data_IF_662254498385
#
_entry.id   IF_662254498385
#
_cell.length_a   1.000
_cell.length_b   1.000
_cell.length_c   1.000
_cell.angle_alpha   90.00
_cell.angle_beta   90.00
_cell.angle_gamma   90.00
#
_symmetry.space_group_name_H-M   'P 1'
#
loop_
_entity.id
_entity.type
_entity.pdbx_description
1 polymer ?
#
# COMPACT_ATOMS: atom_id res chain seq x y z
N UNK A 1 11.67 -11.49 7.86
CA UNK A 1 11.41 -9.86 7.14
C UNK A 1 11.07 -10.13 5.46
N UNK A 2 9.94 -10.96 5.44
CA UNK A 2 9.58 -11.25 3.60
C UNK A 2 7.89 -10.88 3.66
N UNK A 3 7.62 -10.06 3.67
CA UNK A 3 6.04 -9.93 3.76
C UNK A 3 5.50 -8.64 3.43
N UNK A 4 6.80 -7.46 2.84
CA UNK A 4 6.48 -6.24 2.29
C UNK A 4 6.00 -5.89 1.07
N UNK A 5 5.81 -6.63 0.31
CA UNK A 5 5.29 -6.62 -1.32
C UNK A 5 3.06 -6.18 -1.51
N UNK A 6 3.21 -7.45 -1.00
CA UNK A 6 1.34 -7.17 -0.79
C UNK A 6 1.19 -6.15 0.65
N UNK A 7 1.64 -6.05 1.09
CA UNK A 7 0.83 -5.14 2.40
C UNK A 7 1.32 -3.19 1.75
N UNK A 8 2.30 -2.82 0.94
CA UNK A 8 2.26 -2.02 -0.11
C UNK A 8 1.70 -1.37 -1.05
N UNK A 9 1.20 -2.60 -1.69
CA UNK A 9 -0.22 -2.88 -3.01
C UNK A 9 -1.62 -3.08 -2.20
N UNK A 10 -1.94 -3.64 -1.57
CA UNK A 10 -3.14 -3.16 -0.46
C UNK A 10 -3.51 -1.86 0.18
N UNK A 11 -2.61 -1.19 0.47
CA UNK A 11 -2.95 0.40 0.77
C UNK A 11 -3.17 1.30 -0.58
N UNK A 12 -2.95 0.91 -1.67
CA UNK A 12 -3.10 1.30 -2.93
C UNK A 12 -4.27 0.62 -3.28
N UNK A 13 -5.46 0.15 -3.27
CA UNK A 13 -6.51 -0.28 -3.90
C UNK A 13 -7.70 0.29 -3.12
N UNK A 14 -6.75 1.11 -2.40
CA UNK A 14 -8.25 1.95 -1.20
C UNK A 14 -8.51 3.34 -2.54
N UNK A 15 -9.49 3.21 -3.01
CA UNK A 15 -10.28 4.40 -4.13
C UNK A 15 -9.52 5.12 -4.65
N UNK A 16 -8.97 4.39 -6.19
CA UNK A 16 -8.51 5.22 -7.00
C UNK A 16 -10.08 5.67 -7.69
N UNK A 17 -9.63 7.15 -6.89
CA UNK A 17 -10.91 8.13 -7.53
C UNK A 17 -10.62 8.30 -9.19
N UNK A 18 -11.62 7.61 -9.75
CA UNK A 18 -11.24 7.79 -11.29
C UNK A 18 -11.54 9.06 -11.75
N UNK A 19 -11.04 10.31 -12.26
CA UNK A 19 -11.44 11.27 -12.63
C UNK A 19 -12.54 11.37 -13.17
N UNK A 20 -13.04 12.01 -12.77
CA UNK A 20 -14.94 11.97 -13.16
C UNK A 20 -14.55 12.70 -14.65
N UNK A 21 -15.51 11.99 -15.34
CA UNK A 21 -15.80 13.02 -16.89
C UNK A 21 -15.59 14.17 -17.24
N UNK A 22 -15.03 14.68 -18.52
CA UNK A 22 -14.77 16.79 -18.47
C UNK A 22 -16.13 16.97 -18.29
N UNK A 23 -17.50 15.64 -18.46
CA UNK A 23 -18.66 16.67 -18.48
C UNK A 23 -19.26 16.55 -17.49
N UNK A 24 -19.10 16.00 -16.30
CA UNK A 24 -19.46 15.64 -14.95
C UNK A 24 -19.72 17.62 -14.28
N UNK A 25 -21.14 16.76 -14.02
CA UNK A 25 -22.07 18.42 -13.61
C UNK A 25 -20.96 18.62 -12.49
N UNK A 26 -20.66 20.36 -11.83
CA UNK A 26 -19.97 20.18 -11.02
C UNK A 26 -21.21 20.28 -10.11
N UNK A 27 -20.90 19.27 -8.82
CA UNK A 27 -21.37 18.86 -7.27
C UNK A 27 -21.40 19.86 -6.85
N UNK A 28 -22.48 21.10 -6.69
CA UNK A 28 -22.02 22.23 -5.93
C UNK A 28 -22.25 21.52 -4.66
N UNK A 29 -21.31 21.47 -3.26
CA UNK A 29 -21.58 21.37 -2.12
C UNK A 29 -23.17 21.06 -1.67
N UNK A 30 -23.93 20.45 -1.43
CA UNK A 30 -25.56 21.22 -0.52
C UNK A 30 -24.97 21.65 0.20
N UNK A 31 -25.13 23.59 0.54
CA UNK A 31 -25.17 24.23 1.34
C UNK A 31 -25.67 23.05 2.66
N UNK A 32 -24.88 23.39 4.10
CA UNK A 32 -25.01 22.54 5.09
C UNK A 32 -26.27 22.81 5.68
N UNK A 33 -26.96 23.82 5.51
CA UNK A 33 -28.45 24.58 5.61
C UNK A 33 -29.44 24.50 4.54
N UNK A 34 -29.19 23.23 3.53
CA UNK A 34 -30.44 23.28 2.60
C UNK A 34 -31.92 22.50 3.45
N UNK A 35 -33.06 23.34 3.82
CA UNK A 35 -34.47 22.54 4.28
C UNK A 35 -34.35 21.57 3.47
N UNK A 36 -34.55 20.16 4.74
CA UNK A 36 -34.34 18.58 4.13
C UNK A 36 -36.11 18.50 3.51
N UNK A 37 -36.34 17.66 2.14
CA UNK A 37 -37.69 17.68 1.63
C UNK A 37 -38.99 17.41 2.79
N UNK A 38 -39.74 17.81 2.98
CA UNK A 38 -40.64 18.21 3.59
C UNK A 38 -41.57 16.49 4.35
N UNK A 39 -40.71 15.33 3.62
CA UNK A 39 -40.69 14.50 4.15
C UNK A 39 -39.92 13.29 4.90
N UNK A 40 -38.83 13.96 5.09
CA UNK A 40 -37.76 13.55 5.62
C UNK A 40 -38.23 13.23 7.07
N UNK A 41 -37.84 12.09 7.95
CA UNK A 41 -38.12 11.85 9.11
C UNK A 41 -37.59 12.66 10.06
N UNK A 42 -37.57 13.37 10.73
CA UNK A 42 -37.38 14.25 12.01
C UNK A 42 -36.03 13.37 12.29
N UNK A 43 -34.94 14.22 12.01
CA UNK A 43 -33.73 13.86 12.68
C UNK A 43 -33.33 13.51 14.16
N UNK A 44 -33.66 12.53 14.96
CA UNK A 44 -34.07 12.46 16.40
C UNK A 44 -33.27 12.99 17.56
N UNK A 45 -31.85 13.63 16.62
CA UNK A 45 -30.75 13.81 17.67
C UNK A 45 -30.57 15.15 17.63
N UNK A 46 -31.66 16.22 18.13
CA UNK A 46 -31.38 17.34 18.65
C UNK A 46 -30.35 18.02 18.45
N UNK A 47 -29.84 17.62 16.85
CA UNK A 47 -28.89 19.05 16.31
C UNK A 47 -27.40 18.35 16.55
N UNK A 48 -27.12 17.29 17.01
CA UNK A 48 -25.79 16.75 17.06
C UNK A 48 -25.62 16.28 16.20
N UNK A 49 -24.37 16.17 15.08
CA UNK A 49 -23.85 15.79 14.23
C UNK A 49 -23.81 14.01 14.28
N UNK A 50 -23.90 13.63 13.46
CA UNK A 50 -23.61 12.42 13.16
C UNK A 50 -22.40 11.66 14.19
N UNK A 51 -22.24 10.36 14.62
CA UNK A 51 -20.84 10.05 15.38
C UNK A 51 -19.82 9.46 13.89
N UNK A 52 -19.00 9.99 14.02
CA UNK A 52 -17.76 9.54 12.88
C UNK A 52 -17.78 8.10 12.89
N UNK A 53 -16.91 7.57 11.86
CA UNK A 53 -16.45 6.23 11.98
C UNK A 53 -15.84 5.88 13.32
N UNK A 54 -14.63 6.08 13.55
CA UNK A 54 -14.01 6.14 14.89
C UNK A 54 -14.83 6.14 16.28
N UNK A 55 -15.95 7.13 16.35
CA UNK A 55 -16.47 7.63 17.36
C UNK A 55 -17.75 5.89 17.54
N UNK A 56 -17.81 5.47 16.58
CA UNK A 56 -18.78 4.59 16.30
C UNK A 56 -17.96 3.28 16.51
N UNK A 57 -17.18 2.90 16.40
CA UNK A 57 -16.03 2.19 16.59
C UNK A 57 -16.06 1.61 18.33
N UNK A 58 -15.26 3.01 18.90
CA UNK A 58 -15.27 3.47 19.87
C UNK A 58 -16.48 2.83 20.66
N UNK A 59 -17.80 3.66 20.45
CA UNK A 59 -18.97 2.53 21.00
C UNK A 59 -18.79 1.27 20.60
N UNK A 60 -18.76 0.67 20.17
CA UNK A 60 -18.98 -0.89 19.55
C UNK A 60 -17.93 -1.26 20.62
N UNK A 61 -16.72 -0.76 20.90
CA UNK A 61 -15.65 -1.55 21.43
C UNK A 61 -16.12 -1.83 22.91
N UNK A 62 -16.63 -0.70 23.40
CA UNK A 62 -17.01 -0.51 24.76
C UNK A 62 -18.16 -0.90 25.19
N UNK A 63 -18.95 -2.07 24.55
CA UNK A 63 -20.32 -2.74 24.37
C UNK A 63 -19.33 -4.28 24.89
N UNK A 64 -19.61 -4.23 26.01
CA UNK A 64 -19.50 -5.22 26.51
C UNK A 64 -20.04 -6.81 26.21
N UNK A 65 -19.27 -7.56 25.92
CA UNK A 65 -19.75 -8.65 25.17
C UNK A 65 -20.32 -8.61 23.55
N UNK A 66 -19.83 -7.71 22.79
CA UNK A 66 -20.46 -7.54 21.23
C UNK A 66 -19.82 -8.44 20.82
N UNK A 67 -18.52 -9.21 20.84
CA UNK A 67 -18.14 -9.83 19.73
C UNK A 67 -18.64 -11.42 19.86
N UNK A 68 -19.07 -11.71 21.38
CA UNK A 68 -19.42 -13.12 21.84
C UNK A 68 -21.06 -13.38 21.43
N UNK A 69 -21.73 -12.68 21.09
CA UNK A 69 -22.93 -12.61 21.06
C UNK A 69 -23.27 -13.10 19.45
N UNK A 70 -24.34 -14.25 19.80
CA UNK A 70 -24.54 -14.38 18.42
C UNK A 70 -25.44 -13.13 17.30
N UNK A 71 -24.85 -13.02 15.78
CA UNK A 71 -26.46 -12.15 14.82
C UNK A 71 -26.68 -12.72 14.18
N UNK A 72 -27.16 -12.04 13.19
CA UNK A 72 -27.62 -12.16 12.05
C UNK A 72 -26.38 -12.49 11.06
N UNK A 73 -26.60 -12.64 9.69
CA UNK A 73 -25.83 -12.43 8.57
C UNK A 73 -25.29 -11.31 8.78
N UNK A 74 -26.17 -10.69 8.37
CA UNK A 74 -26.75 -9.35 7.79
C UNK A 74 -25.46 -8.02 8.87
N UNK A 75 -25.85 -8.10 10.35
CA UNK A 75 -24.70 -7.56 11.46
C UNK A 75 -23.88 -8.09 11.71
N UNK A 76 -23.76 -8.92 11.21
CA UNK A 76 -21.94 -9.67 11.72
C UNK A 76 -21.18 -8.93 10.54
N UNK A 77 -22.04 -8.92 8.99
CA UNK A 77 -21.23 -9.21 7.86
C UNK A 77 -20.78 -7.24 8.10
N UNK A 78 -21.57 -6.48 8.10
CA UNK A 78 -21.61 -4.99 8.43
C UNK A 78 -21.18 -4.57 9.69
N UNK A 79 -20.42 -5.22 10.61
CA UNK A 79 -19.55 -4.74 11.71
C UNK A 79 -18.42 -5.18 11.03
N UNK A 80 -18.03 -6.53 10.45
CA UNK A 80 -16.35 -6.95 10.06
C UNK A 80 -16.56 -6.19 8.84
N UNK A 81 -16.70 -6.01 7.79
CA UNK A 81 -16.71 -4.37 6.87
C UNK A 81 -16.44 -3.37 7.22
N UNK A 82 -16.83 -3.02 8.95
CA UNK A 82 -17.05 -1.61 9.29
C UNK A 82 -15.49 -1.91 10.43
N UNK A 83 -14.91 -2.55 10.54
CA UNK A 83 -13.89 -2.92 11.38
C UNK A 83 -12.14 -3.12 10.10
N UNK A 84 -12.96 -3.39 9.28
CA UNK A 84 -12.03 -3.87 7.99
C UNK A 84 -11.45 -2.88 7.22
N UNK A 85 -12.24 -1.83 6.83
CA UNK A 85 -12.32 -0.83 5.84
C UNK A 85 -11.82 0.66 6.86
N UNK A 86 -12.17 0.24 7.87
CA UNK A 86 -11.27 1.66 9.42
C UNK A 86 -9.99 0.60 9.49
N UNK A 87 -9.07 0.16 8.83
CA UNK A 87 -7.63 -0.60 8.95
C UNK A 87 -7.72 -1.31 10.19
N UNK A 88 -8.76 -1.97 10.43
CA UNK A 88 -8.55 -2.80 11.96
C UNK A 88 -8.88 -4.44 11.29
N UNK A 89 -8.10 -5.26 10.81
CA UNK A 89 -8.40 -6.66 9.57
C UNK A 89 -8.42 -7.08 10.86
N UNK A 90 -7.50 -7.32 11.66
CA UNK A 90 -7.56 -8.06 12.89
C UNK A 90 -8.82 -8.22 13.70
N UNK A 91 -9.27 -7.22 13.88
CA UNK A 91 -11.03 -6.80 14.82
C UNK A 91 -12.00 -7.60 13.87
N UNK A 92 -11.90 -7.44 12.87
CA UNK A 92 -12.85 -7.90 11.45
C UNK A 92 -13.35 -9.26 11.95
N UNK A 93 -11.86 -10.02 11.95
CA UNK A 93 -12.06 -11.67 11.48
C UNK A 93 -13.36 -12.32 12.09
N UNK A 94 -13.21 -11.97 13.80
CA UNK A 94 -14.52 -12.82 14.41
C UNK A 94 -15.51 -12.57 13.78
N UNK A 95 -16.00 -10.99 13.12
CA UNK A 95 -17.25 -10.88 12.99
C UNK A 95 -17.67 -11.67 11.61
N UNK A 96 -16.75 -11.47 10.38
CA UNK A 96 -16.86 -12.44 9.32
C UNK A 96 -16.84 -13.91 9.47
N UNK A 97 -16.42 -14.47 10.44
CA UNK A 97 -16.38 -15.76 11.27
C UNK A 97 -18.10 -15.89 11.46
N UNK A 98 -18.53 -15.16 12.40
CA UNK A 98 -19.97 -15.32 12.47
C UNK A 98 -20.72 -15.09 11.28
N UNK A 99 -20.69 -14.00 10.13
CA UNK A 99 -21.71 -13.99 9.07
C UNK A 99 -21.51 -15.82 8.36
N UNK A 100 -19.49 -15.77 8.20
CA UNK A 100 -19.46 -17.31 7.50
C UNK A 100 -20.62 -18.38 7.88
N UNK A 101 -20.16 -18.66 9.63
CA UNK A 101 -21.07 -19.58 10.01
C UNK A 101 -22.77 -19.34 9.52
N UNK A 102 -23.29 -18.61 9.52
CA UNK A 102 -24.52 -18.01 9.41
C UNK A 102 -24.72 -18.67 7.73
N UNK A 103 -24.22 -18.65 6.65
CA UNK A 103 -23.99 -18.96 4.84
C UNK A 103 -23.38 -20.86 5.00
N UNK A 104 -23.10 -21.26 6.03
CA UNK A 104 -22.14 -22.91 5.78
C UNK A 104 -23.52 -24.02 5.51
N UNK A 105 -24.93 -23.28 5.89
CA UNK A 105 -25.97 -24.46 5.52
C UNK A 105 -26.43 -24.53 4.31
N UNK A 106 -26.57 -23.21 3.65
CA UNK A 106 -26.93 -22.91 1.86
C UNK A 106 -25.50 -23.54 1.11
N UNK A 107 -24.06 -23.01 1.49
CA UNK A 107 -23.11 -23.52 0.89
C UNK A 107 -23.00 -24.93 0.76
N UNK A 108 -23.55 -26.03 1.82
CA UNK A 108 -23.44 -27.54 2.46
C UNK A 108 -24.48 -27.43 0.92
N UNK A 109 -25.76 -27.19 1.12
CA UNK A 109 -26.88 -27.41 -0.08
C UNK A 109 -26.25 -27.12 -1.45
N UNK A 110 -25.58 -26.10 -1.70
CA UNK A 110 -25.20 -25.67 -3.25
C UNK A 110 -24.00 -26.81 -3.58
N UNK A 111 -23.24 -27.33 -3.24
CA UNK A 111 -21.98 -28.52 -3.09
C UNK A 111 -22.64 -29.36 -3.58
N UNK A 112 -24.15 -30.24 -2.87
CA UNK A 112 -24.62 -30.83 -2.75
C UNK A 112 -25.45 -31.06 -3.77
N UNK A 113 -26.46 -30.21 -4.61
CA UNK A 113 -26.92 -29.91 -5.81
C UNK A 113 -26.15 -29.86 -6.88
N UNK A 114 -25.23 -29.22 -6.52
CA UNK A 114 -24.19 -29.17 -7.89
C UNK A 114 -23.79 -30.72 -8.19
N UNK A 115 -23.45 -31.47 -7.71
CA UNK A 115 -22.87 -32.65 -6.94
C UNK A 115 -23.84 -33.62 -7.81
N UNK A 116 -25.19 -33.47 -7.63
CA UNK A 116 -26.63 -33.92 -7.73
C UNK A 116 -26.91 -33.41 -9.73
N UNK A 117 -25.64 -32.74 -9.96
CA UNK A 117 -26.34 -32.08 -11.59
C UNK A 117 -25.17 -32.50 -11.71
N UNK A 118 -24.07 -33.21 -11.19
CA UNK A 118 -22.74 -33.78 -11.91
C UNK A 118 -22.14 -32.62 -13.28
N UNK A 119 -21.94 -33.09 -14.49
CA UNK A 119 -21.46 -32.06 -15.73
C UNK A 119 -22.71 -31.18 -15.82
N UNK A 120 -23.95 -30.93 -15.77
CA UNK A 120 -24.66 -30.26 -16.27
C UNK A 120 -24.25 -28.66 -15.34
N UNK A 121 -24.66 -27.03 -16.23
CA UNK A 121 -24.25 -26.41 -15.86
C UNK A 121 -25.40 -25.74 -14.84
N UNK A 122 -25.47 -24.94 -13.68
CA UNK A 122 -25.76 -24.30 -12.92
C UNK A 122 -26.61 -22.97 -13.34
N UNK A 123 -27.94 -22.87 -13.40
CA UNK A 123 -28.20 -21.77 -14.28
C UNK A 123 -28.30 -20.83 -13.32
N UNK A 124 -28.66 -19.35 -14.04
CA UNK A 124 -28.65 -18.12 -13.43
C UNK A 124 -29.69 -18.49 -12.20
N UNK A 125 -29.59 -16.99 -11.61
CA UNK A 125 -31.08 -16.40 -10.64
C UNK A 125 -31.88 -16.43 -11.03
N UNK A 126 -32.02 -15.67 -12.30
CA UNK A 126 -32.98 -15.30 -13.16
C UNK A 126 -33.51 -16.37 -13.84
N UNK A 127 -32.58 -17.36 -14.54
CA UNK A 127 -33.27 -18.32 -15.05
C UNK A 127 -34.37 -18.99 -14.37
N UNK A 128 -33.49 -19.62 -13.50
CA UNK A 128 -34.09 -20.10 -12.10
C UNK A 128 -35.13 -19.28 -11.19
N UNK A 129 -35.42 -18.35 -11.41
CA UNK A 129 -36.63 -17.32 -11.21
C UNK A 129 -36.39 -17.42 -9.57
N UNK A 130 -35.33 -16.90 -9.04
CA UNK A 130 -35.24 -16.93 -7.81
C UNK A 130 -36.23 -15.71 -6.40
N UNK A 131 -36.02 -14.99 -7.27
CA UNK A 131 -37.21 -14.06 -7.04
C UNK A 131 -36.47 -13.28 -5.86
N UNK A 132 -34.86 -12.74 -5.65
CA UNK A 132 -34.36 -12.63 -4.22
C UNK A 132 -34.35 -10.98 -4.61
N UNK A 133 -34.84 -10.29 -3.28
CA UNK A 133 -34.04 -8.65 -3.60
C UNK A 133 -32.74 -8.22 -2.93
N UNK A 134 -32.71 -7.32 -2.86
CA UNK A 134 -31.53 -6.31 -2.39
C UNK A 134 -31.78 -6.62 -0.66
N UNK A 135 -32.97 -6.72 -0.28
CA UNK A 135 -32.70 -6.47 1.41
C UNK A 135 -33.79 -8.38 1.62
N UNK A 136 -33.43 -9.08 0.73
CA UNK A 136 -34.01 -10.12 1.03
C UNK A 136 -32.76 -11.25 2.18
N UNK A 137 -33.74 -11.23 3.26
CA UNK A 137 -32.23 -12.32 4.65
C UNK A 137 -31.70 -13.17 3.69
N UNK A 138 -30.59 -13.67 4.03
CA UNK A 138 -29.73 -14.77 3.91
C UNK A 138 -30.69 -16.11 4.39
N UNK A 139 -31.14 -16.20 5.26
CA UNK A 139 -32.15 -16.94 5.84
C UNK A 139 -33.32 -17.13 5.00
N UNK A 140 -33.73 -16.38 4.68
CA UNK A 140 -34.99 -15.98 3.63
C UNK A 140 -34.29 -17.01 2.29
N UNK A 141 -33.41 -16.51 1.79
CA UNK A 141 -33.27 -17.40 0.67
C UNK A 141 -32.24 -18.56 0.56
N UNK A 142 -32.11 -18.68 1.98
CA UNK A 142 -31.62 -20.27 2.00
C UNK A 142 -32.88 -21.29 2.11
N UNK A 143 -34.02 -20.76 3.29
CA UNK A 143 -34.98 -21.68 3.13
C UNK A 143 -35.45 -21.47 1.71
N UNK A 144 -35.43 -20.60 0.28
CA UNK A 144 -36.08 -20.91 -0.72
C UNK A 144 -35.55 -21.70 -1.51
N UNK A 145 -34.09 -21.47 -1.84
CA UNK A 145 -33.51 -22.95 -1.86
C UNK A 145 -33.72 -24.41 -1.37
N UNK A 146 -33.86 -24.63 -0.31
CA UNK A 146 -33.72 -25.35 0.39
C UNK A 146 -35.02 -26.45 0.12
N UNK A 147 -36.38 -25.43 -0.12
CA UNK A 147 -37.61 -26.08 -0.71
C UNK A 147 -37.50 -26.50 -2.03
N UNK A 148 -36.86 -25.98 -2.85
CA UNK A 148 -36.62 -26.41 -4.14
C UNK A 148 -36.45 -27.83 -4.14
N UNK A 149 -35.07 -27.69 -3.50
CA UNK A 149 -33.89 -29.17 -3.30
C UNK A 149 -35.07 -30.10 -2.55
N UNK A 150 -36.16 -30.02 -1.67
CA UNK A 150 -37.16 -30.52 -1.35
C UNK A 150 -38.19 -31.65 -2.47
N UNK A 151 -38.38 -30.55 -3.35
CA UNK A 151 -39.14 -30.75 -4.21
C UNK A 151 -38.63 -31.48 -5.72
N UNK A 152 -37.06 -31.70 -5.56
CA UNK A 152 -36.33 -32.37 -6.45
C UNK A 152 -35.58 -31.36 -7.36
N UNK A 153 -36.31 -30.31 -7.63
CA UNK A 153 -35.53 -29.38 -8.61
C UNK A 153 -33.95 -29.05 -8.18
N UNK A 154 -33.51 -30.08 -8.59
CA UNK A 154 -31.71 -29.79 -7.99
C UNK A 154 -30.80 -28.71 -9.04
N UNK A 155 -31.85 -28.03 -10.15
CA UNK A 155 -30.74 -27.29 -10.87
C UNK A 155 -31.51 -25.90 -10.19
N UNK A 156 -32.58 -25.21 -9.95
CA UNK A 156 -33.14 -24.25 -9.44
C UNK A 156 -32.63 -24.61 -7.98
N UNK A 157 -32.60 -25.17 -7.01
CA UNK A 157 -31.90 -25.20 -5.68
C UNK A 157 -30.53 -24.82 -6.04
N UNK A 158 -29.76 -25.39 -6.74
CA UNK A 158 -27.91 -24.82 -6.70
C UNK A 158 -28.17 -23.71 -6.98
N UNK A 159 -29.05 -23.11 -8.23
CA UNK A 159 -29.03 -21.79 -8.74
C UNK A 159 -28.97 -20.58 -7.51
N UNK A 160 -30.68 -21.09 -6.84
CA UNK A 160 -30.97 -20.28 -5.40
C UNK A 160 -30.01 -20.34 -4.35
N UNK A 161 -29.46 -21.36 -4.28
CA UNK A 161 -28.71 -21.42 -2.72
C UNK A 161 -27.39 -20.61 -3.54
N UNK A 162 -26.62 -20.77 -4.35
CA UNK A 162 -25.57 -19.95 -5.65
C UNK A 162 -25.54 -18.63 -5.38
N UNK A 163 -27.26 -17.93 -5.87
CA UNK A 163 -27.47 -16.44 -5.32
C UNK A 163 -27.81 -16.18 -4.06
N UNK A 164 -28.13 -17.04 -3.04
CA UNK A 164 -28.19 -16.81 -1.92
C UNK A 164 -27.08 -16.22 -0.85
N UNK A 165 -25.46 -17.15 -1.65
CA UNK A 165 -24.20 -17.12 -1.19
C UNK A 165 -23.44 -15.87 -1.21
N UNK A 166 -24.61 -15.17 -2.43
CA UNK A 166 -23.64 -13.77 -3.27
C UNK A 166 -23.02 -12.99 -2.35
N UNK A 167 -23.81 -12.06 -0.87
CA UNK A 167 -23.19 -11.77 -0.51
C UNK A 167 -22.32 -12.51 0.72
N UNK A 168 -22.51 -13.68 1.03
CA UNK A 168 -21.44 -14.75 1.49
C UNK A 168 -20.18 -14.80 1.47
N UNK A 169 -19.70 -14.36 -0.10
CA UNK A 169 -18.40 -14.90 -0.36
C UNK A 169 -17.90 -13.86 -0.87
N UNK A 170 -18.52 -12.24 -1.13
CA UNK A 170 -17.96 -11.04 -0.72
C UNK A 170 -17.12 -10.94 1.04
N UNK A 171 -18.13 -11.17 1.72
CA UNK A 171 -17.92 -11.53 3.33
C UNK A 171 -16.39 -12.42 3.27
N UNK A 172 -16.44 -13.38 2.57
CA UNK A 172 -15.40 -14.54 2.97
C UNK A 172 -14.38 -14.25 2.07
N UNK A 173 -14.34 -13.47 0.92
CA UNK A 173 -13.50 -12.55 0.39
C UNK A 173 -12.51 -11.44 1.14
N UNK A 174 -13.32 -10.71 1.91
CA UNK A 174 -12.95 -9.51 2.94
C UNK A 174 -12.41 -10.63 3.98
N UNK A 175 -12.60 -11.72 4.55
CA UNK A 175 -12.19 -12.60 5.53
C UNK A 175 -10.73 -12.95 5.16
N UNK A 176 -10.53 -13.33 4.12
CA UNK A 176 -8.99 -14.01 3.49
C UNK A 176 -8.47 -12.96 3.15
N UNK A 177 -8.88 -11.64 2.90
CA UNK A 177 -7.80 -10.37 2.95
C UNK A 177 -7.27 -9.70 4.42
N UNK A 178 -8.67 -10.28 5.42
CA UNK A 178 -8.23 -9.39 6.78
C UNK A 178 -7.24 -10.32 7.26
N UNK A 179 -7.22 -11.95 6.61
CA UNK A 179 -6.15 -12.99 7.53
C UNK A 179 -4.76 -12.65 6.54
N UNK A 180 -4.65 -12.12 5.75
CA UNK A 180 -3.31 -11.97 4.95
C UNK A 180 -2.80 -10.88 6.02
N UNK A 181 -3.80 -9.44 6.04
CA UNK A 181 -3.28 -8.45 6.98
C UNK A 181 -2.85 -9.08 8.16
N UNK A 182 -3.75 -9.98 9.26
CA UNK A 182 -3.33 -10.13 10.17
C UNK A 182 -1.83 -11.42 10.20
N UNK A 183 -1.52 -11.44 9.23
CA UNK A 183 -0.37 -12.35 8.60
C UNK A 183 -0.85 -14.09 8.87
N UNK A 184 -2.17 -14.75 9.25
CA UNK A 184 -2.52 -15.91 8.67
C UNK A 184 -2.44 -16.42 7.35
N UNK A 185 -1.26 -16.45 6.73
CA UNK A 185 -1.40 -16.95 4.97
C UNK A 185 -2.17 -18.51 4.84
N UNK A 186 -1.68 -18.92 6.14
CA UNK A 186 -2.75 -20.83 5.47
C UNK A 186 -4.05 -20.30 5.45
N UNK A 187 -5.00 -19.75 6.93
CA UNK A 187 -6.41 -19.62 6.72
C UNK A 187 -6.43 -18.64 5.91
N UNK A 188 -6.62 -17.67 5.33
CA UNK A 188 -6.20 -17.06 4.09
C UNK A 188 -6.10 -17.63 2.36
N UNK A 189 -5.32 -18.64 2.83
CA UNK A 189 -5.48 -19.53 1.36
C UNK A 189 -5.95 -19.95 1.37
N UNK A 190 -6.97 -20.98 2.63
CA UNK A 190 -8.20 -21.86 2.85
C UNK A 190 -10.03 -21.08 2.37
N UNK A 191 -9.75 -19.89 2.84
CA UNK A 191 -10.94 -18.90 2.74
C UNK A 191 -10.55 -18.77 1.54
N UNK A 192 -9.63 -18.13 0.63
CA UNK A 192 -9.94 -18.02 -0.74
C UNK A 192 -10.58 -19.45 -1.53
N UNK A 193 -9.95 -20.44 -1.17
CA UNK A 193 -10.24 -21.84 -1.84
C UNK A 193 -11.68 -22.15 -1.67
N UNK A 194 -12.18 -21.73 -0.58
CA UNK A 194 -13.44 -21.92 -0.12
C UNK A 194 -14.80 -21.01 -0.88
N UNK A 195 -14.00 -19.74 -0.85
CA UNK A 195 -14.69 -18.69 -2.07
C UNK A 195 -14.86 -19.41 -3.32
N UNK A 196 -13.42 -19.86 -4.10
CA UNK A 196 -13.61 -20.51 -5.15
C UNK A 196 -14.14 -21.79 -5.97
N UNK A 197 -14.37 -22.67 -4.62
CA UNK A 197 -15.21 -23.59 -4.85
C UNK A 197 -16.64 -23.25 -4.84
N UNK A 198 -17.01 -22.29 -4.62
CA UNK A 198 -18.52 -21.67 -5.37
C UNK A 198 -18.68 -21.11 -6.41
N UNK A 199 -17.58 -20.28 -6.63
CA UNK A 199 -17.49 -19.22 -7.25
C UNK A 199 -16.11 -19.01 -8.41
N UNK A 200 -15.79 -20.10 -8.99
CA UNK A 200 -14.45 -20.00 -9.97
C UNK A 200 -13.91 -18.34 -10.17
N UNK A 201 -14.63 -18.11 -10.83
CA UNK A 201 -14.36 -16.51 -11.05
C UNK A 201 -14.78 -15.51 -10.27
N UNK A 202 -14.88 -15.03 -8.68
CA UNK A 202 -14.52 -14.69 -7.90
C UNK A 202 -13.46 -13.22 -8.32
N UNK A 203 -13.68 -12.38 -8.76
CA UNK A 203 -12.64 -11.59 -8.95
C UNK A 203 -11.56 -11.28 -7.35
N UNK A 204 -11.78 -11.04 -6.77
CA UNK A 204 -10.85 -10.61 -5.35
C UNK A 204 -10.22 -12.05 -5.16
N UNK A 205 -10.53 -13.37 -4.64
CA UNK A 205 -10.42 -14.76 -4.15
C UNK A 205 -9.56 -15.22 -5.49
N UNK A 206 -10.09 -15.09 -6.83
CA UNK A 206 -9.27 -15.94 -7.71
C UNK A 206 -7.88 -15.10 -7.64
N UNK A 207 -7.30 -13.26 -7.75
CA UNK A 207 -6.15 -12.50 -7.38
C UNK A 207 -5.46 -13.09 -6.33
N UNK A 208 -6.09 -12.87 -5.53
CA UNK A 208 -6.14 -13.09 -3.85
C UNK A 208 -5.02 -14.00 -3.40
N UNK A 209 -5.94 -15.41 -4.10
CA UNK A 209 -5.37 -16.73 -3.75
C UNK A 209 -4.21 -17.18 -5.01
N UNK A 210 -4.17 -16.52 -5.89
CA UNK A 210 -2.75 -16.53 -6.69
C UNK A 210 -1.52 -15.57 -6.36
N UNK A 211 -1.59 -14.59 -6.00
CA UNK A 211 -0.91 -13.61 -5.30
C UNK A 211 -0.56 -14.04 -3.80
N UNK A 212 -1.06 -14.45 -2.81
CA UNK A 212 -0.72 -15.45 -1.91
C UNK A 212 0.15 -16.52 -1.78
N UNK A 213 -0.18 -17.24 -2.84
CA UNK A 213 0.64 -18.76 -3.35
C UNK A 213 2.14 -18.08 -3.42
N UNK A 214 2.46 -17.42 -4.63
CA UNK A 214 3.66 -17.10 -5.19
C UNK A 214 4.35 -16.33 -4.28
N UNK A 215 3.52 -15.01 -2.74
CA UNK A 215 4.18 -14.83 -2.38
C UNK A 215 4.62 -15.82 -0.61
N UNK A 216 3.87 -16.95 -0.83
CA UNK A 216 4.14 -17.27 0.53
C UNK A 216 4.45 -18.44 0.05
N UNK A 217 4.49 -19.15 -1.14
CA UNK A 217 4.34 -20.28 -1.42
C UNK A 217 6.10 -20.88 -2.90
N UNK A 218 6.72 -19.69 -2.56
CA UNK A 218 7.89 -19.07 -4.03
C UNK A 218 8.72 -20.18 -3.70
N UNK A 219 9.57 -21.44 -3.09
CA UNK A 219 9.91 -22.51 -3.37
C UNK A 219 9.41 -23.84 -3.92
N UNK A 220 8.18 -23.49 -3.98
CA UNK A 220 7.20 -24.93 -4.24
C UNK A 220 6.93 -24.33 -5.72
N UNK A 221 6.95 -25.17 -6.77
CA UNK A 221 7.06 -25.57 -7.72
C UNK A 221 5.99 -25.18 -8.18
N UNK A 222 4.83 -26.65 -8.03
CA UNK A 222 3.57 -26.97 -7.66
C UNK A 222 2.64 -25.86 -7.37
N UNK A 223 2.66 -24.78 -6.20
CA UNK A 223 2.08 -23.92 -6.05
C UNK A 223 2.59 -22.80 -7.45
N UNK A 224 3.51 -22.51 -7.11
CA UNK A 224 3.87 -21.44 -8.04
C UNK A 224 3.31 -21.87 -9.77
N UNK A 225 3.07 -22.59 -9.97
CA UNK A 225 2.49 -23.47 -10.99
C UNK A 225 0.92 -22.50 -10.88
N UNK A 226 0.43 -23.56 -9.71
CA UNK A 226 -0.89 -22.95 -9.76
C UNK A 226 -1.64 -21.05 -9.58
N UNK A 227 -0.52 -20.87 -9.12
CA UNK A 227 -0.40 -19.55 -9.14
C UNK A 227 -0.61 -18.51 -10.71
N UNK A 228 0.34 -19.35 -11.33
CA UNK A 228 0.40 -19.05 -12.70
C UNK A 228 -0.92 -18.96 -13.56
N UNK A 229 -1.56 -20.49 -13.45
CA UNK A 229 -2.63 -20.59 -13.49
C UNK A 229 -4.10 -19.50 -13.06
N UNK A 230 -4.13 -19.25 -11.67
CA UNK A 230 -4.64 -18.40 -11.31
C UNK A 230 -5.10 -17.27 -11.80
N UNK A 231 -3.40 -16.44 -12.06
CA UNK A 231 -3.72 -15.24 -12.93
C UNK A 231 -4.01 -15.14 -14.11
N UNK A 232 -3.34 -16.30 -15.15
CA UNK A 232 -4.39 -16.59 -16.12
C UNK A 232 -5.83 -16.93 -16.31
N UNK A 233 -6.04 -17.33 -15.45
CA UNK A 233 -7.61 -17.56 -15.45
C UNK A 233 -8.22 -16.20 -15.12
N UNK A 234 -7.68 -15.44 -13.66
CA UNK A 234 -8.30 -14.23 -13.58
C UNK A 234 -8.31 -13.06 -14.88
N UNK A 235 -7.13 -13.10 -15.52
CA UNK A 235 -7.02 -12.41 -16.64
C UNK A 235 -8.26 -12.43 -18.09
N UNK A 236 -8.46 -13.93 -18.16
CA UNK A 236 -9.46 -14.33 -18.82
C UNK A 236 -10.51 -14.01 -18.30
N UNK A 237 -11.15 -14.09 -17.18
CA UNK A 237 -12.14 -13.78 -16.39
C UNK A 237 -12.48 -11.82 -16.56
N UNK A 238 -11.63 -11.51 -16.01
CA UNK A 238 -11.72 -10.12 -15.79
C UNK A 238 -10.38 -9.22 -16.77
N UNK A 239 -10.62 -8.99 -17.88
CA UNK A 239 -9.59 -8.64 -18.78
C UNK A 239 -9.83 -7.09 -18.24
N UNK A 240 -10.70 -6.50 -17.91
CA UNK A 240 -11.48 -4.80 -17.53
C UNK A 240 -10.71 -4.63 -16.09
N UNK A 241 -10.70 -5.17 -15.29
CA UNK A 241 -10.24 -5.18 -13.62
C UNK A 241 -9.05 -4.49 -13.80
N UNK A 242 -8.93 -3.29 -12.84
CA UNK A 242 -8.25 -2.46 -12.27
C UNK A 242 -6.88 -2.92 -11.97
N UNK A 243 -7.35 -4.13 -11.71
CA UNK A 243 -5.91 -5.29 -11.27
C UNK A 243 -5.31 -5.87 -12.64
N UNK A 244 -6.04 -5.83 -13.20
CA UNK A 244 -5.43 -6.82 -14.97
C UNK A 244 -4.10 -6.47 -15.51
N UNK A 245 -3.67 -5.38 -15.04
CA UNK A 245 -1.96 -4.98 -15.45
C UNK A 245 -1.13 -5.55 -14.37
N UNK A 246 -1.60 -5.08 -13.05
CA UNK A 246 -0.71 -6.42 -12.21
C UNK A 246 -0.93 -7.66 -12.03
N UNK A 247 -1.69 -8.43 -12.18
CA UNK A 247 -2.26 -9.34 -12.80
C UNK A 247 -0.93 -9.97 -13.77
N UNK A 248 -1.41 -9.21 -15.18
CA UNK A 248 0.07 -9.75 -15.80
C UNK A 248 1.29 -10.19 -15.54
N UNK A 249 1.87 -8.54 -14.63
CA UNK A 249 3.07 -8.63 -14.19
C UNK A 249 3.58 -9.86 -13.01
N UNK A 250 2.60 -9.57 -12.50
CA UNK A 250 2.90 -11.06 -11.60
C UNK A 250 2.65 -12.81 -11.85
N UNK A 251 2.19 -12.52 -12.69
CA UNK A 251 1.91 -13.85 -13.51
C UNK A 251 3.08 -13.84 -14.39
N UNK A 252 4.00 -13.06 -15.09
CA UNK A 252 5.26 -12.92 -15.68
C UNK A 252 6.40 -12.99 -14.82
N UNK A 253 6.36 -12.65 -13.49
CA UNK A 253 7.35 -12.81 -12.42
C UNK A 253 7.42 -14.40 -11.77
N UNK A 254 6.12 -14.75 -11.50
CA UNK A 254 5.61 -16.17 -11.11
C UNK A 254 6.35 -17.46 -12.29
N UNK A 255 6.33 -16.92 -13.88
CA UNK A 255 6.67 -17.86 -14.70
C UNK A 255 8.08 -17.62 -14.42
N UNK A 256 8.94 -16.46 -14.40
CA UNK A 256 10.39 -16.63 -14.65
C UNK A 256 10.55 -16.82 -13.37
N UNK A 257 10.27 -17.08 -12.26
CA UNK A 257 10.44 -18.00 -11.13
C UNK A 257 10.09 -19.20 -10.89
N UNK A 258 9.58 -19.78 -11.95
CA UNK A 258 9.64 -20.78 -11.95
C UNK A 258 10.62 -21.41 -12.64
N UNK A 259 11.10 -20.68 -14.19
CA UNK A 259 12.04 -21.22 -14.80
C UNK A 259 13.18 -20.52 -14.16
N UNK A 260 13.61 -20.42 -13.09
CA UNK A 260 14.76 -20.07 -12.14
C UNK A 260 14.68 -21.26 -11.37
N UNK A 261 14.02 -21.84 -11.57
CA UNK A 261 13.77 -23.34 -10.51
C UNK A 261 13.41 -22.87 -8.58
N UNK A 262 12.43 -21.35 -8.59
CA UNK A 262 12.01 -21.22 -7.33
C UNK A 262 12.98 -19.62 -6.78
N UNK A 263 12.13 -19.06 -5.97
CA UNK A 263 12.04 -17.49 -5.88
C UNK A 263 13.45 -17.33 -5.15
N UNK A 264 14.08 -18.11 -4.52
CA UNK A 264 15.59 -18.08 -4.16
C UNK A 264 16.37 -17.85 -5.34
N UNK A 265 16.14 -18.70 -6.66
CA UNK A 265 17.43 -18.93 -7.41
C UNK A 265 17.01 -17.72 -8.48
N UNK A 266 15.82 -17.24 -8.69
CA UNK A 266 15.37 -16.09 -9.54
C UNK A 266 15.92 -14.65 -8.59
N UNK A 267 15.94 -14.60 -7.18
CA UNK A 267 16.40 -13.62 -6.60
C UNK A 267 18.43 -13.49 -7.04
N UNK A 268 18.65 -14.61 -6.67
CA UNK A 268 20.02 -14.26 -6.84
C UNK A 268 20.48 -14.10 -8.54
N UNK A 269 19.59 -14.39 -9.71
CA UNK A 269 20.15 -14.33 -10.67
C UNK A 269 19.70 -12.77 -11.31
N UNK A 270 18.74 -12.17 -10.51
CA UNK A 270 18.27 -11.03 -10.74
C UNK A 270 18.97 -10.18 -10.15
N UNK A 271 20.04 -10.38 -8.72
CA UNK A 271 20.91 -10.27 -8.15
C UNK A 271 22.51 -9.78 -8.64
N UNK A 272 23.00 -10.70 -9.63
CA UNK A 272 23.79 -10.86 -10.80
C UNK A 272 23.50 -10.02 -11.76
N UNK A 273 22.63 -9.93 -12.38
CA UNK A 273 22.20 -9.27 -13.64
C UNK A 273 21.93 -7.63 -13.08
N UNK A 274 22.26 -7.04 -12.01
CA UNK A 274 22.20 -6.09 -11.27
C UNK A 274 24.01 -5.42 -11.49
N UNK A 275 24.46 -6.31 -10.58
CA UNK A 275 25.80 -6.11 -10.96
C UNK A 275 26.36 -5.99 -12.08
N UNK A 276 26.15 -6.75 -12.90
CA UNK A 276 26.61 -6.53 -14.32
C UNK A 276 26.18 -5.53 -15.21
N UNK A 277 25.09 -5.09 -14.72
CA UNK A 277 24.55 -3.81 -15.77
C UNK A 277 25.40 -2.37 -14.63
N UNK A 278 25.49 -2.59 -13.31
CA UNK A 278 26.07 -1.38 -13.09
C UNK A 278 27.73 -1.56 -12.88
N UNK A 279 28.14 -2.74 -13.25
CA UNK A 279 30.00 -2.57 -13.88
C UNK A 279 29.94 -2.22 -15.15
N UNK A 280 28.81 -2.48 -15.88
CA UNK A 280 28.53 -1.78 -17.47
C UNK A 280 28.61 -0.26 -17.34
N UNK A 281 27.86 0.20 -16.88
CA UNK A 281 27.37 1.43 -16.28
C UNK A 281 28.46 2.55 -15.98
N UNK A 282 29.16 1.80 -14.97
CA UNK A 282 30.55 1.69 -14.66
C UNK A 282 31.83 2.34 -15.38
N UNK A 283 31.81 1.09 -16.23
CA UNK A 283 32.51 0.81 -17.77
C UNK A 283 32.34 1.98 -18.87
N UNK A 284 31.13 1.99 -18.70
CA UNK A 284 30.86 3.22 -19.96
C UNK A 284 30.86 4.75 -19.44
N UNK A 285 30.85 5.09 -18.06
CA UNK A 285 31.08 6.13 -17.38
C UNK A 285 32.15 7.05 -18.31
N UNK A 286 31.76 8.21 -18.72
CA UNK A 286 33.01 8.94 -19.70
C UNK A 286 34.19 9.25 -18.50
N UNK A 287 35.67 9.36 -18.96
CA UNK A 287 36.40 9.83 -17.75
C UNK A 287 36.44 11.16 -17.39
N UNK A 288 36.40 11.99 -16.42
CA UNK A 288 35.82 12.52 -15.39
C UNK A 288 36.81 13.80 -16.42
N UNK A 289 36.03 14.75 -17.24
CA UNK A 289 36.76 15.79 -18.04
C UNK A 289 37.07 17.17 -17.03
N UNK A 290 38.72 17.07 -16.78
CA UNK A 290 39.07 17.93 -15.72
C UNK A 290 37.93 19.11 -16.28
N UNK A 291 37.27 20.15 -15.33
CA UNK A 291 37.17 21.40 -16.02
C UNK A 291 37.91 22.60 -17.19
N UNK A 292 37.11 22.48 -17.98
CA UNK A 292 37.87 23.06 -19.05
C UNK A 292 37.98 24.25 -18.89
N UNK A 293 39.27 25.38 -18.35
CA UNK A 293 39.30 26.51 -17.93
C UNK A 293 39.18 27.25 -19.43
N UNK A 294 38.01 27.79 -20.38
CA UNK A 294 38.02 28.38 -21.47
C UNK A 294 37.47 28.38 -22.54
N UNK A 295 36.04 28.23 -22.59
CA UNK A 295 35.37 28.37 -23.77
C UNK A 295 34.65 29.77 -23.77
N UNK A 296 34.51 30.64 -24.16
CA UNK A 296 33.63 31.82 -23.95
C UNK A 296 31.96 31.28 -25.60
N UNK A 297 31.26 31.93 -25.28
CA UNK A 297 30.45 32.49 -26.19
C UNK A 297 29.53 31.06 -26.30
N UNK A 298 28.58 30.56 -25.77
CA UNK A 298 27.52 30.37 -26.11
C UNK A 298 25.61 30.51 -25.33
N UNK A 299 25.36 31.38 -25.71
CA UNK A 299 24.27 32.37 -24.63
C UNK A 299 23.02 31.19 -24.30
N UNK A 300 22.23 30.29 -23.77
CA UNK A 300 21.47 29.55 -23.29
C UNK A 300 21.66 28.27 -22.33
N UNK A 301 23.13 27.89 -22.10
CA UNK A 301 23.70 26.83 -21.22
C UNK A 301 22.89 27.44 -19.46
N UNK A 302 22.10 26.81 -19.04
CA UNK A 302 22.08 26.80 -17.20
C UNK A 302 23.17 26.86 -17.02
N UNK A 303 23.14 27.85 -15.53
CA UNK A 303 24.63 28.03 -15.26
C UNK A 303 25.71 27.14 -14.64
N UNK A 304 26.85 27.07 -14.74
CA UNK A 304 28.06 26.24 -14.61
C UNK A 304 27.32 25.27 -13.14
N UNK A 305 26.53 25.72 -12.03
CA UNK A 305 26.26 24.97 -10.94
C UNK A 305 25.17 24.82 -11.07
N UNK A 306 24.09 24.78 -11.95
CA UNK A 306 22.99 23.93 -11.63
C UNK A 306 23.27 22.39 -11.78
N UNK A 307 22.97 21.87 -10.55
CA UNK A 307 23.16 20.39 -10.25
C UNK A 307 21.83 19.80 -11.56
N UNK A 308 22.65 18.81 -11.98
CA UNK A 308 21.78 18.25 -13.41
C UNK A 308 20.39 17.84 -13.22
N UNK A 309 19.36 18.11 -13.90
CA UNK A 309 17.60 18.26 -13.64
C UNK A 309 17.48 16.59 -13.48
N UNK A 310 17.29 15.94 -12.52
CA UNK A 310 17.10 14.44 -12.70
C UNK A 310 15.90 14.43 -13.22
N UNK A 311 15.97 13.71 -14.46
CA UNK A 311 15.08 13.17 -15.61
C UNK A 311 13.89 11.84 -14.82
N UNK A 312 12.77 12.01 -15.65
CA UNK A 312 11.65 11.24 -15.17
C UNK A 312 12.18 9.53 -14.86
N UNK A 313 12.93 9.00 -15.98
CA UNK A 313 13.58 7.62 -16.20
C UNK A 313 14.33 7.34 -14.95
N UNK A 314 15.19 8.28 -14.19
CA UNK A 314 16.57 8.44 -13.49
C UNK A 314 15.54 8.17 -12.32
N UNK A 315 14.50 9.08 -11.86
CA UNK A 315 13.64 8.61 -10.91
C UNK A 315 12.60 8.20 -10.81
N UNK A 316 12.23 7.17 -11.57
CA UNK A 316 11.62 6.25 -11.90
C UNK A 316 12.85 4.92 -11.33
N UNK A 317 13.62 4.87 -12.40
CA UNK A 317 14.71 3.69 -11.99
C UNK A 317 15.08 3.92 -10.45
N UNK A 318 15.33 5.25 -10.08
CA UNK A 318 15.60 4.96 -8.11
C UNK A 318 14.49 4.43 -7.58
N UNK A 319 13.30 5.25 -7.74
CA UNK A 319 11.96 4.50 -7.15
C UNK A 319 11.77 2.78 -7.29
N UNK A 320 12.50 2.32 -8.61
CA UNK A 320 12.02 0.60 -8.55
C UNK A 320 13.65 0.24 -8.21
N UNK A 321 14.29 0.58 -7.87
CA UNK A 321 16.28 -0.05 -6.91
C UNK A 321 15.47 -0.97 -5.88
N UNK A 322 15.52 -1.76 -5.66
CA UNK A 322 15.61 -2.29 -4.13
C UNK A 322 16.13 -1.96 -3.62
N UNK A 323 15.72 -1.62 -2.21
CA UNK A 323 16.78 -1.38 -1.10
C UNK A 323 17.36 -2.29 -0.44
N UNK A 324 18.52 -2.47 -1.04
CA UNK A 324 19.82 -4.06 -0.38
C UNK A 324 20.59 -3.13 1.01
N UNK A 325 20.97 -4.07 1.25
CA UNK A 325 21.62 -4.05 2.25
C UNK A 325 23.17 -2.83 2.33
N UNK A 326 23.77 -3.32 0.95
CA UNK A 326 24.69 -2.85 0.80
C UNK A 326 24.87 -1.55 -0.13
N UNK A 327 23.79 -1.11 -0.54
CA UNK A 327 22.93 -0.06 -1.11
C UNK A 327 22.94 1.14 -0.25
N UNK A 328 22.29 1.10 1.22
CA UNK A 328 22.00 1.60 2.28
C UNK A 328 23.35 1.79 2.87
N UNK A 329 24.45 0.83 2.68
CA UNK A 329 25.61 0.96 3.61
C UNK A 329 26.50 1.49 2.96
N UNK A 330 26.07 1.93 1.91
CA UNK A 330 26.82 2.71 0.80
C UNK A 330 26.47 4.75 0.92
N UNK A 331 24.96 4.41 0.82
CA UNK A 331 24.59 5.46 0.97
C UNK A 331 25.02 5.83 2.30
N UNK A 332 25.08 5.76 3.09
CA UNK A 332 25.67 5.70 5.01
C UNK A 332 26.67 6.51 4.72
N UNK A 333 27.25 5.93 3.80
CA UNK A 333 28.80 6.52 3.37
C UNK A 333 28.90 7.74 3.12
N UNK A 334 27.90 8.08 2.46
CA UNK A 334 28.20 8.98 1.12
C UNK A 334 27.19 10.12 2.22
N UNK A 335 26.66 10.13 3.00
CA UNK A 335 26.11 10.97 4.13
C UNK A 335 27.46 11.67 5.14
N UNK A 336 28.29 10.50 5.38
CA UNK A 336 29.94 10.74 6.29
C UNK A 336 30.68 11.44 5.65
N UNK A 337 30.83 11.08 4.28
CA UNK A 337 31.92 11.77 3.31
C UNK A 337 31.37 13.24 3.21
N UNK A 338 29.98 13.52 3.09
CA UNK A 338 29.68 15.09 3.35
C UNK A 338 29.42 15.84 4.44
N UNK A 339 29.70 14.57 5.26
CA UNK A 339 30.05 15.69 6.81
C UNK A 339 31.28 15.95 7.11
N UNK A 340 31.99 14.82 6.53
CA UNK A 340 33.87 15.19 6.35
C UNK A 340 33.87 16.39 5.65
N UNK A 341 33.28 16.63 4.51
CA UNK A 341 33.50 17.83 3.47
C UNK A 341 33.26 19.08 4.28
N UNK A 342 31.62 18.96 5.34
CA UNK A 342 31.22 20.09 5.67
C UNK A 342 32.20 20.59 6.55
N UNK A 343 33.06 19.69 7.43
CA UNK A 343 33.33 20.22 8.66
C UNK A 343 34.87 20.73 8.13
N UNK A 344 35.31 20.77 7.38
CA UNK A 344 36.53 21.11 6.11
C UNK A 344 35.97 22.34 5.60
N UNK A 345 34.68 22.70 5.18
CA UNK A 345 34.59 23.95 5.12
C UNK A 345 34.64 23.80 3.00
N UNK A 346 34.60 22.59 2.67
CA UNK A 346 33.90 21.80 1.41
C UNK A 346 33.02 21.72 0.68
N UNK A 347 31.87 23.27 1.27
CA UNK A 347 30.88 22.84 1.17
C UNK A 347 30.32 22.33 -0.75
N UNK A 348 30.90 22.75 -1.34
CA UNK A 348 30.65 21.94 -2.75
C UNK A 348 30.50 20.36 -3.10
N UNK A 349 32.07 19.91 -2.65
CA UNK A 349 31.68 18.66 -2.74
C UNK A 349 30.83 17.90 -1.29
N UNK A 350 30.36 18.76 -0.27
CA UNK A 350 29.65 17.89 0.84
C UNK A 350 27.64 18.16 -0.17
N UNK A 351 27.48 18.78 -1.02
CA UNK A 351 26.28 19.15 -1.59
C UNK A 351 26.46 18.06 -2.53
N UNK A 352 27.54 17.33 -3.25
CA UNK A 352 27.13 16.97 -3.95
C UNK A 352 27.18 15.54 -3.65
N UNK A 353 27.65 15.58 -2.45
CA UNK A 353 27.42 13.84 -1.66
C UNK A 353 26.30 13.41 -1.50
N UNK A 354 25.21 14.94 -0.07
CA UNK A 354 24.20 14.27 -0.17
C UNK A 354 23.08 14.29 -1.74
N UNK A 355 23.36 15.47 -2.71
CA UNK A 355 22.51 14.94 -3.90
C UNK A 355 22.77 13.75 -4.15
N UNK A 356 23.53 12.96 -4.10
CA UNK A 356 23.40 11.22 -4.61
C UNK A 356 22.92 10.55 -3.53
N UNK A 357 22.65 10.89 -2.48
CA UNK A 357 21.54 10.44 -1.18
C UNK A 357 20.15 10.64 -1.09
N UNK A 358 19.88 11.85 -1.49
CA UNK A 358 17.91 12.05 -1.61
C UNK A 358 17.44 11.39 -2.78
N UNK A 359 17.71 11.23 -3.63
CA UNK A 359 16.84 10.35 -4.57
C UNK A 359 16.51 8.90 -3.81
N UNK A 360 17.46 8.90 -3.60
CA UNK A 360 17.21 7.08 -2.79
C UNK A 360 16.44 7.15 -1.45
N UNK A 361 16.86 7.96 -0.32
CA UNK A 361 16.07 8.53 0.83
C UNK A 361 15.65 9.88 0.99
N UNK A 362 14.67 10.16 0.39
CA UNK A 362 14.17 11.48 0.32
C UNK A 362 13.66 12.02 1.81
N UNK A 363 13.71 10.88 2.83
CA UNK A 363 13.31 11.30 4.34
C UNK A 363 14.20 11.21 4.81
N UNK A 364 15.29 11.15 4.77
CA UNK A 364 16.65 10.69 5.41
C UNK A 364 17.35 12.54 6.14
N UNK A 365 16.54 12.32 7.24
CA UNK A 365 17.06 13.98 8.08
C UNK A 365 18.04 14.61 7.92
N UNK A 366 18.89 13.30 7.79
CA UNK A 366 20.76 13.60 8.48
C UNK A 366 21.21 14.03 6.89
N UNK A 367 20.84 13.42 5.78
CA UNK A 367 21.43 13.96 4.57
C UNK A 367 20.75 15.54 4.25
N UNK A 368 19.01 15.32 4.41
CA UNK A 368 18.67 16.59 4.26
C UNK A 368 18.85 18.09 4.93
N UNK A 369 19.50 17.94 6.43
CA UNK A 369 20.08 18.46 7.13
C UNK A 369 21.26 19.03 6.63
N UNK A 370 22.30 18.33 6.45
CA UNK A 370 23.47 18.47 5.93
C UNK A 370 23.35 19.28 4.33
N UNK A 371 22.64 18.89 3.38
CA UNK A 371 22.60 19.37 2.00
C UNK A 371 21.99 20.96 2.44
N UNK A 372 20.84 21.14 3.48
CA UNK A 372 20.90 22.48 3.64
C UNK A 372 22.02 23.41 4.02
N UNK A 373 22.50 23.41 4.82
CA UNK A 373 23.72 23.54 5.27
C UNK A 373 24.75 24.01 4.75
N UNK A 374 25.25 22.85 3.75
CA UNK A 374 26.18 23.03 2.32
C UNK A 374 25.65 24.10 1.42
N UNK A 375 24.10 24.21 1.03
CA UNK A 375 23.49 25.38 0.46
C UNK A 375 23.84 27.19 0.90
N UNK A 376 23.63 26.84 2.21
CA UNK A 376 23.90 27.98 3.21
C UNK A 376 25.53 28.44 3.30
N UNK A 377 26.07 27.82 3.57
CA UNK A 377 27.50 28.01 3.19
C UNK A 377 28.20 28.44 1.94
N UNK A 378 27.40 28.25 1.10
CA UNK A 378 27.98 28.60 -0.72
C UNK A 378 27.00 29.59 -0.92
N UNK A 379 26.24 29.97 -0.17
CA UNK A 379 25.25 31.29 0.35
C UNK A 379 24.39 31.26 -1.65
N UNK A 380 24.02 29.57 -1.65
CA UNK A 380 23.01 30.00 -2.92
C UNK A 380 21.76 30.12 -2.68
N UNK A 381 20.44 30.77 -3.57
CA UNK A 381 19.29 31.59 -3.65
C UNK A 381 18.44 30.56 -3.34
N UNK A 382 18.76 29.13 -3.34
CA UNK A 382 17.76 28.23 -2.70
C UNK A 382 17.74 27.78 -1.37
N UNK A 383 18.82 28.23 -0.38
CA UNK A 383 19.38 28.03 0.68
C UNK A 383 18.46 28.23 1.76
N UNK A 384 17.45 28.90 2.00
CA UNK A 384 16.40 29.32 2.37
C UNK A 384 14.98 28.50 2.63
N UNK A 385 14.95 28.05 1.09
CA UNK A 385 13.51 27.00 1.24
C UNK A 385 13.75 25.59 1.89
N UNK A 386 15.07 24.96 0.86
CA UNK A 386 15.77 23.78 1.29
C UNK A 386 15.94 23.54 3.28
N UNK A 387 16.81 24.83 4.07
CA UNK A 387 16.54 24.97 5.58
C UNK A 387 15.58 24.64 6.19
N UNK A 388 14.36 25.61 5.26
CA UNK A 388 12.87 25.17 6.14
C UNK A 388 12.10 23.84 5.92
N UNK A 389 12.90 23.33 5.02
CA UNK A 389 11.93 22.22 4.88
C UNK A 389 13.22 21.08 5.82
N UNK A 390 14.36 20.89 6.16
CA UNK A 390 14.81 20.44 6.36
C UNK A 390 14.78 20.73 8.40
N UNK A 391 14.62 22.00 8.95
CA UNK A 391 13.72 22.25 10.16
C UNK A 391 12.81 21.83 10.35
N UNK A 392 11.86 22.09 9.35
CA UNK A 392 10.34 21.86 9.48
C UNK A 392 10.06 20.29 9.65
N UNK A 393 10.83 19.67 8.92
CA UNK A 393 10.91 18.22 8.63
C UNK A 393 11.47 17.18 10.21
N UNK A 394 12.71 17.48 10.22
CA UNK A 394 13.17 16.56 11.49
C UNK A 394 14.49 17.82 12.16
N UNK A 395 14.07 18.54 13.01
CA UNK A 395 14.83 19.64 13.63
C UNK A 395 15.88 19.02 14.67
N UNK A 396 15.71 17.59 15.17
CA UNK A 396 16.66 17.00 15.68
C UNK A 396 17.66 16.54 15.36
N UNK A 397 17.54 16.54 13.29
CA UNK A 397 18.63 16.05 12.73
C UNK A 397 19.34 17.16 12.17
N UNK A 398 18.90 18.44 12.03
CA UNK A 398 20.04 19.74 12.43
C UNK A 398 20.73 19.66 13.36
N UNK A 399 19.88 19.20 14.80
CA UNK A 399 20.94 19.33 15.80
C UNK A 399 22.09 18.67 15.89
N UNK A 400 21.76 16.95 15.93
CA UNK A 400 22.99 16.36 15.72
C UNK A 400 23.82 16.54 14.78
N UNK A 401 23.30 17.28 13.28
CA UNK A 401 24.13 17.50 12.54
C UNK A 401 25.62 18.64 12.60
N UNK A 402 25.01 19.18 13.94
CA UNK A 402 26.03 20.32 14.67
C UNK A 402 26.80 19.17 15.73
N UNK A 403 26.25 18.62 16.30
CA UNK A 403 27.20 17.73 16.86
C UNK A 403 28.44 16.64 16.25
N UNK A 404 27.97 16.53 15.33
CA UNK A 404 28.59 16.21 14.55
C UNK A 404 29.90 16.90 13.91
N UNK A 405 29.59 17.97 13.47
CA UNK A 405 30.50 18.99 13.03
C UNK A 405 31.54 19.38 14.13
N UNK A 406 31.08 19.58 15.35
CA UNK A 406 31.94 19.90 16.85
C UNK A 406 33.13 18.56 17.11
N UNK A 407 32.05 16.87 16.55
CA UNK A 407 33.06 16.00 17.14
C UNK A 407 34.31 15.97 15.94
N UNK A 408 33.81 16.81 14.86
CA UNK A 408 35.05 16.44 13.32
C UNK A 408 36.02 17.88 13.80
N UNK A 409 35.73 18.71 14.88
CA UNK A 409 36.75 19.91 15.16
C UNK A 409 36.37 20.83 14.35
N UNK A 410 35.03 20.96 13.92
CA UNK A 410 34.24 21.89 13.09
C UNK A 410 33.46 22.98 14.55
N UNK A 411 33.95 23.59 15.30
CA UNK A 411 33.49 24.28 16.32
C UNK A 411 32.69 25.44 16.06
N UNK A 412 33.62 26.17 15.17
CA UNK A 412 32.73 26.98 14.70
C UNK A 412 30.95 27.22 13.46
N UNK A 413 32.06 26.06 12.93
CA UNK A 413 30.59 25.74 11.76
C UNK A 413 29.14 25.19 12.95
N UNK A 414 29.60 24.25 13.73
CA UNK A 414 28.77 23.79 14.86
C UNK A 414 27.98 24.83 15.47
N UNK A 415 28.34 25.60 16.09
CA UNK A 415 28.06 26.63 16.65
C UNK A 415 27.39 28.10 15.87
N UNK A 416 27.52 28.33 14.53
CA UNK A 416 26.75 28.61 13.75
C UNK A 416 25.87 27.99 13.32
N UNK A 417 25.64 27.00 12.77
CA UNK A 417 24.43 25.98 13.11
C UNK A 417 23.61 25.86 13.83
N UNK A 418 23.92 25.80 15.08
CA UNK A 418 22.54 25.93 16.06
C UNK A 418 22.29 26.89 16.74
N UNK A 419 22.93 28.37 16.20
CA UNK A 419 22.46 29.57 16.40
C UNK A 419 21.03 29.59 15.32
N UNK A 420 21.70 29.45 14.28
CA UNK A 420 20.52 29.43 12.80
C UNK A 420 19.64 28.08 13.36
N UNK A 421 19.57 27.56 13.69
CA UNK A 421 18.32 26.42 14.11
C UNK A 421 17.70 27.09 15.19
N UNK A 422 18.36 27.77 16.17
CA UNK A 422 17.54 28.09 17.44
C UNK A 422 16.21 29.52 17.03
N UNK A 423 17.26 30.56 15.86
CA UNK A 423 16.39 31.15 15.19
C UNK A 423 15.35 30.61 14.45
N UNK A 424 15.15 29.63 13.73
CA UNK A 424 14.42 29.37 12.94
C UNK A 424 13.42 28.44 13.47
N UNK A 425 14.01 27.56 14.45
CA UNK A 425 12.75 26.60 15.12
C UNK A 425 12.27 26.89 16.89
N UNK A 426 12.08 28.34 17.35
CA UNK A 426 12.08 28.70 18.44
C UNK A 426 10.99 27.78 19.20
N UNK A 427 10.79 26.97 19.16
CA UNK A 427 9.26 26.31 19.70
C UNK A 427 10.22 24.79 19.77
N UNK A 428 10.93 24.25 19.24
CA UNK A 428 12.01 23.11 18.97
C UNK A 428 11.80 22.23 20.33
N UNK A 429 11.35 21.37 20.55
CA UNK A 429 11.49 20.34 22.01
C UNK A 429 12.38 20.40 22.34
N UNK A 430 13.60 19.82 21.77
CA UNK A 430 15.54 20.17 22.42
C UNK A 430 16.27 21.18 22.89
N UNK A 431 15.50 22.11 23.03
CA UNK A 431 15.67 23.66 22.65
C UNK A 431 16.69 23.89 24.21
N UNK A 432 16.31 23.35 25.43
CA UNK A 432 16.74 23.58 26.76
C UNK A 432 18.30 22.80 26.34
N UNK A 433 18.57 21.84 25.56
CA UNK A 433 19.82 20.94 25.11
C UNK A 433 20.54 21.93 24.43
N UNK A 434 20.12 22.48 23.09
CA UNK A 434 20.73 23.79 22.05
C UNK A 434 21.01 24.97 23.03
N UNK A 435 20.36 25.44 23.52
CA UNK A 435 20.76 26.44 24.28
C UNK A 435 21.90 26.30 24.80
N UNK A 436 21.73 25.26 26.02
CA UNK A 436 23.55 24.88 26.66
C UNK A 436 24.71 24.70 25.98
N UNK A 437 24.29 24.02 24.80
CA UNK A 437 25.28 23.88 23.74
C UNK A 437 25.97 24.93 22.80
N UNK A 438 25.08 25.78 22.99
CA UNK A 438 25.24 27.60 22.75
C UNK A 438 26.11 28.17 23.45
N UNK A 439 26.04 27.84 25.27
CA UNK A 439 26.67 28.76 25.72
C UNK A 439 28.10 28.46 25.99
N UNK A 440 28.57 26.94 25.24
CA UNK A 440 29.76 26.74 24.92
C UNK A 440 30.41 27.28 24.19
#
# INVERSE_FOLDING_TARGET
>A
MTSSLLLSLYALSALAQTPLPKDHPKVEQPAANAPLPADHPPVANGGRPAPTAEQLLQQLDATLGLKEREKSFEIAAALGKLYFTNGRPQDAVPYFEQAEAKAKGVRALYLAQVKRLGKRPVPSAEEARCGFGPDTALEAMASAAEQRAKAGDAPGAAACARAALAPALEVEGMRASALVLAGDSKAALAAYEDVLEVAPTHEEAQFGHAALLYETRGEDLKALESARKGFEAFLAAHPQSPRAALARKLGQMTQQTIDAGGRKKYLASRAEDRKVRLSQVLAEAPPAQPPAAGAPGMDGAPPPDAPPALTKEMLDAVKNTERTPELEAGLARLVEEGEEHLARGRYQEALGAYTRVMPFQPDNGRARAGMAWALVGLKRPMAERVWSVAVSGDPAAVEKLGDTLKAKNDAAGAKALWQRLDASAPDYPGKKGLEAKLRE
#
